data_IF_727972957037
#
_entry.id   IF_727972957037
#
_cell.length_a   1.000
_cell.length_b   1.000
_cell.length_c   1.000
_cell.angle_alpha   90.00
_cell.angle_beta   90.00
_cell.angle_gamma   90.00
#
_symmetry.space_group_name_H-M   'P 1'
#
loop_
_entity.id
_entity.type
_entity.pdbx_description
1 polymer ?
#
# COMPACT_ATOMS: atom_id res chain seq x y z
N UNK A 1 6.84 -12.18 2.42
CA UNK A 1 7.53 -11.97 3.91
C UNK A 1 6.05 -11.47 4.90
N UNK A 2 5.11 -11.00 4.21
CA UNK A 2 3.91 -10.13 4.87
C UNK A 2 2.80 -10.71 4.24
N UNK A 3 2.64 -12.06 3.74
CA UNK A 3 1.46 -12.22 3.07
C UNK A 3 0.38 -11.84 3.44
N UNK A 4 -0.49 -11.94 4.98
CA UNK A 4 -1.92 -11.51 5.69
C UNK A 4 -1.76 -9.93 5.33
N UNK A 5 -0.68 -8.92 5.58
CA UNK A 5 -0.85 -7.27 5.96
C UNK A 5 -1.20 -7.31 4.27
N UNK A 6 -0.23 -7.85 3.27
CA UNK A 6 -0.56 -7.89 1.53
C UNK A 6 -2.19 -8.09 1.50
N UNK A 7 -2.70 -9.13 1.64
CA UNK A 7 -3.85 -9.08 2.03
C UNK A 7 -5.02 -8.27 2.24
N UNK A 8 -4.68 -7.61 3.37
CA UNK A 8 -5.50 -6.55 3.85
C UNK A 8 -5.35 -5.07 3.46
N UNK A 9 -4.27 -5.34 2.81
CA UNK A 9 -4.07 -3.64 2.00
C UNK A 9 -4.76 -4.10 0.42
N UNK A 10 -4.92 -5.81 -0.14
CA UNK A 10 -5.39 -5.88 -0.66
C UNK A 10 -7.01 -5.66 -0.60
N UNK A 11 -7.62 -6.29 0.06
CA UNK A 11 -8.94 -6.29 -0.11
C UNK A 11 -9.48 -4.44 0.52
N UNK A 12 -8.58 -3.56 1.32
CA UNK A 12 -9.12 -2.13 1.72
C UNK A 12 -8.86 -1.60 0.21
N UNK A 13 -8.18 -1.94 -0.75
CA UNK A 13 -7.81 -1.22 -1.87
C UNK A 13 -8.94 -1.76 -3.15
N UNK A 14 -9.44 -2.88 -2.74
CA UNK A 14 -10.59 -3.08 -3.22
C UNK A 14 -12.12 -2.71 -3.38
N UNK A 15 -12.43 -2.63 -1.49
CA UNK A 15 -13.22 -1.90 -0.84
C UNK A 15 -13.33 -0.30 -1.66
N UNK A 16 -12.26 0.35 -1.96
CA UNK A 16 -12.36 1.49 -2.60
C UNK A 16 -13.52 1.89 -3.96
N UNK A 17 -13.48 1.27 -4.58
CA UNK A 17 -14.47 0.99 -5.75
C UNK A 17 -15.93 0.04 -5.77
N UNK A 18 -16.01 -0.55 -4.46
CA UNK A 18 -16.60 -1.64 -4.30
C UNK A 18 -17.89 -0.32 -3.19
N UNK A 19 -17.37 0.72 -2.53
CA UNK A 19 -18.19 2.02 -1.76
C UNK A 19 -18.17 3.18 -2.73
N UNK A 20 -17.53 2.68 -3.77
CA UNK A 20 -18.19 4.68 -4.79
C UNK A 20 -17.09 5.58 -4.22
N UNK A 21 -16.10 5.41 -3.55
CA UNK A 21 -14.83 6.57 -2.98
C UNK A 21 -13.90 6.70 -3.91
N UNK A 22 -14.07 5.87 -5.23
CA UNK A 22 -12.68 6.09 -6.05
C UNK A 22 -13.44 6.04 -7.34
N UNK A 23 -12.63 6.54 -8.75
CA UNK A 23 -13.10 6.31 -10.39
C UNK A 23 -11.83 5.95 -10.74
N UNK A 24 -11.92 5.51 -12.06
CA UNK A 24 -10.50 4.75 -12.74
C UNK A 24 -9.40 4.05 -11.35
N UNK A 25 -7.94 4.33 -11.33
CA UNK A 25 -7.18 3.67 -10.73
C UNK A 25 -6.65 4.95 -9.65
N UNK A 26 -7.93 5.38 -9.48
CA UNK A 26 -7.53 7.21 -8.21
C UNK A 26 -7.83 6.01 -6.53
N UNK A 27 -6.90 6.88 -5.96
CA UNK A 27 -6.95 6.57 -4.41
C UNK A 27 -5.73 5.31 -4.39
N UNK A 28 -5.72 5.08 -2.93
CA UNK A 28 -5.08 4.27 -2.34
C UNK A 28 -5.18 4.54 -1.21
N UNK A 29 -4.57 2.71 -0.49
CA UNK A 29 -4.84 2.65 0.73
C UNK A 29 -3.26 1.65 1.46
N UNK A 30 -2.79 1.95 2.60
CA UNK A 30 -1.40 1.15 3.33
C UNK A 30 -1.83 0.96 4.45
N UNK A 31 -1.04 -0.06 4.96
CA UNK A 31 -0.76 -0.55 6.12
C UNK A 31 0.62 -0.52 6.76
N UNK A 32 0.99 -0.47 7.91
CA UNK A 32 2.07 -0.74 8.64
C UNK A 32 2.32 -1.58 9.29
N UNK A 33 3.87 -2.19 9.01
CA UNK A 33 4.01 -3.31 10.29
C UNK A 33 5.26 -1.89 11.37
N UNK A 34 4.49 -1.96 12.51
CA UNK A 34 5.67 -1.07 13.26
C UNK A 34 6.80 -1.42 13.59
N UNK A 35 6.25 -3.16 13.96
CA UNK A 35 7.89 -3.85 14.54
C UNK A 35 8.55 -4.06 13.47
N UNK A 36 8.48 -4.17 12.02
CA UNK A 36 9.24 -4.88 11.18
C UNK A 36 9.76 -2.91 10.65
N UNK A 37 9.39 -1.92 10.74
CA UNK A 37 9.78 -1.08 10.35
C UNK A 37 9.05 -1.04 9.08
N UNK A 38 8.44 -1.32 8.27
CA UNK A 38 7.61 -0.73 7.15
C UNK A 38 6.34 -0.81 6.75
N UNK A 39 5.78 -0.47 5.82
CA UNK A 39 4.33 -0.43 5.01
C UNK A 39 4.16 -0.95 4.20
N UNK A 40 3.16 -1.50 4.03
CA UNK A 40 2.52 -2.08 2.33
C UNK A 40 1.63 -1.11 1.71
N UNK A 41 1.54 -1.02 0.55
CA UNK A 41 1.11 0.31 -0.05
C UNK A 41 0.29 -0.38 -1.47
N UNK A 42 -0.35 -0.73 -1.94
CA UNK A 42 -0.78 -0.39 -3.59
C UNK A 42 0.13 -0.21 -4.72
N UNK A 43 0.41 -0.57 -5.83
CA UNK A 43 1.10 -0.67 -6.68
C UNK A 43 0.92 0.72 -7.77
N UNK A 44 1.33 1.79 -8.30
CA UNK A 44 1.09 2.59 -9.12
C UNK A 44 0.74 1.80 -10.51
N UNK A 45 -0.20 2.33 -11.53
CA UNK A 45 -0.67 2.08 -12.22
C UNK A 45 -1.34 0.93 -12.58
N UNK A 46 -1.93 0.13 -11.34
CA UNK A 46 -2.00 -1.14 -11.69
C UNK A 46 -3.89 -1.12 -11.29
N UNK A 47 -4.81 -1.45 -12.48
CA UNK A 47 -6.16 -1.45 -12.13
C UNK A 47 -6.78 -2.60 -11.16
N UNK A 48 -7.82 -1.74 -10.15
CA UNK A 48 -8.32 -2.96 -9.40
C UNK A 48 -9.20 -4.18 -10.03
N UNK A 49 -9.48 -4.11 -10.83
CA UNK A 49 -9.79 -5.59 -11.67
C UNK A 49 -8.88 -6.84 -11.47
N UNK A 50 -7.78 -6.28 -11.57
CA UNK A 50 -6.66 -7.15 -11.90
C UNK A 50 -5.66 -7.38 -10.60
N UNK A 51 -5.81 -6.79 -10.48
CA UNK A 51 -4.71 -6.30 -8.66
C UNK A 51 -4.80 -7.52 -7.65
N UNK A 52 -3.62 -8.15 -7.23
CA UNK A 52 -3.36 -9.27 -6.32
C UNK A 52 -2.33 -8.65 -5.18
N UNK A 53 -2.46 -10.15 -4.58
CA UNK A 53 -1.99 -9.84 -3.14
C UNK A 53 -0.22 -9.51 -3.53
N UNK A 54 -0.24 -10.36 -4.43
CA UNK A 54 1.45 -10.07 -4.84
C UNK A 54 1.95 -8.87 -5.36
N UNK A 55 1.20 -8.03 -5.69
CA UNK A 55 1.37 -6.66 -6.79
C UNK A 55 1.65 -6.12 -5.45
N UNK A 56 1.32 -5.98 -4.29
CA UNK A 56 1.78 -4.98 -2.95
C UNK A 56 2.75 -4.58 -2.66
N UNK A 57 3.50 -3.70 -2.15
CA UNK A 57 4.75 -3.27 -2.07
C UNK A 57 4.87 -2.96 -1.16
N UNK A 58 6.12 -3.73 -0.65
CA UNK A 58 6.39 -3.06 1.00
C UNK A 58 8.04 -1.82 1.05
N UNK A 59 7.61 -1.16 1.67
CA UNK A 59 8.20 0.05 1.49
C UNK A 59 8.94 0.58 3.03
N UNK A 60 10.03 0.33 3.10
CA UNK A 60 10.85 0.86 4.57
C UNK A 60 10.32 2.47 4.90
N UNK A 61 9.94 2.04 6.58
CA UNK A 61 9.86 3.79 6.78
C UNK A 61 10.72 4.38 6.47
N UNK A 62 11.67 3.97 7.16
CA UNK A 62 12.65 4.63 7.59
C UNK A 62 13.72 5.14 6.35
N UNK A 63 14.11 4.84 5.52
CA UNK A 63 14.28 4.95 4.08
C UNK A 63 13.22 5.47 2.80
N UNK A 64 12.16 5.26 2.89
CA UNK A 64 11.72 5.32 1.57
C UNK A 64 11.83 4.47 0.68
N UNK A 65 12.71 3.35 0.71
CA UNK A 65 13.03 1.62 -0.18
C UNK A 65 12.45 1.10 -0.04
N UNK A 66 12.40 0.13 -1.68
CA UNK A 66 11.09 -0.71 -1.74
C UNK A 66 11.93 -1.84 -0.94
N UNK A 67 11.15 -2.71 -0.45
CA UNK A 67 11.77 -3.91 0.24
C UNK A 67 11.85 -4.73 -0.23
N UNK A 68 10.40 -5.13 -0.79
CA UNK A 68 9.41 -6.03 -1.72
C UNK A 68 9.30 -5.64 -2.27
N UNK A 69 8.30 -6.23 -3.59
CA UNK A 69 7.37 -6.24 -4.96
C UNK A 69 8.43 -5.73 -6.17
N UNK A 70 7.94 -6.00 -7.46
CA UNK A 70 8.20 -6.19 -8.45
C UNK A 70 7.84 -5.04 -9.19
N UNK A 71 6.33 -3.92 -8.87
CA UNK A 71 5.93 -3.10 -9.14
C UNK A 71 6.17 -1.46 -8.66
N UNK A 72 5.99 -0.55 -9.17
CA UNK A 72 5.92 0.65 -8.37
C UNK A 72 5.70 0.84 -7.18
N UNK A 73 5.09 1.55 -6.30
CA UNK A 73 4.29 1.63 -4.91
C UNK A 73 3.62 3.07 -5.81
N UNK A 74 2.60 3.47 -5.15
CA UNK A 74 2.03 4.47 -5.21
C UNK A 74 2.60 5.84 -5.00
N UNK A 75 2.18 6.41 -6.21
CA UNK A 75 3.29 7.90 -6.11
C UNK A 75 2.77 8.69 -5.31
N UNK A 76 1.82 8.26 -3.97
CA UNK A 76 1.65 9.12 -2.95
C UNK A 76 2.44 7.96 -1.72
N UNK A 77 3.51 7.20 -1.98
CA UNK A 77 3.64 6.59 -0.95
C UNK A 77 4.74 7.89 0.15
N UNK A 78 5.36 8.56 -0.22
CA UNK A 78 5.90 9.30 0.49
C UNK A 78 5.41 10.31 1.30
N UNK A 79 3.83 10.86 0.98
CA UNK A 79 2.98 11.09 2.17
C UNK A 79 2.55 10.42 3.40
N UNK A 80 2.51 9.05 2.86
CA UNK A 80 1.88 8.12 3.67
C UNK A 80 2.82 7.23 4.56
N UNK A 81 4.58 7.27 4.01
CA UNK A 81 5.53 7.63 5.07
C UNK A 81 5.86 8.16 6.26
N UNK A 82 5.14 9.46 5.87
CA UNK A 82 5.52 10.78 7.03
C UNK A 82 4.45 10.47 7.70
N UNK A 83 3.31 10.51 7.18
CA UNK A 83 2.10 10.20 7.85
C UNK A 83 2.35 8.72 9.20
N UNK A 84 2.62 8.31 8.94
CA UNK A 84 3.41 7.10 9.77
C UNK A 84 4.44 7.14 10.75
N UNK A 85 5.63 7.76 10.00
CA UNK A 85 6.91 8.69 11.22
C UNK A 85 6.05 9.79 12.08
N UNK A 86 5.15 10.52 11.61
CA UNK A 86 4.72 11.65 12.56
C UNK A 86 3.51 11.28 13.37
N UNK A 87 2.70 10.12 12.92
CA UNK A 87 1.87 9.42 13.73
C UNK A 87 1.84 8.46 14.34
N UNK A 88 2.40 8.06 16.01
CA UNK A 88 2.67 6.73 15.97
C UNK A 88 1.51 6.08 16.57
N UNK A 89 -0.03 6.48 16.60
CA UNK A 89 -0.77 5.98 16.65
C UNK A 89 -1.98 5.21 15.60
#
# INVERSE_FOLDING_TARGET
>A
MLEDLKRQVLEANLALPKHNLVTLTWGNVSAVDRGRGVLVIKPSGVDYSTMTADDMVVVSIETGEVVEGTKKPSSDTPTHRLLYQAFPS
#
